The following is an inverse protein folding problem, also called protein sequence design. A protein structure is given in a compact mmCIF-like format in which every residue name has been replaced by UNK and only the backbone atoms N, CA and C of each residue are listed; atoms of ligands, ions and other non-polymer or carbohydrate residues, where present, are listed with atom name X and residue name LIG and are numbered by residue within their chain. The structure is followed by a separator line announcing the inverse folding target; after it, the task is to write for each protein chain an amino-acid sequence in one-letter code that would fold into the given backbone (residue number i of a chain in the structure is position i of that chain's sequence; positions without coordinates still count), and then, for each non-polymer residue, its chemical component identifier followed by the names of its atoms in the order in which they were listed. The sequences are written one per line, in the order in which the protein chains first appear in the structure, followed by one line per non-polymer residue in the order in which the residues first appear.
data_IF_496253597244
#
_entry.id   IF_496253597244
#
_cell.length_a   1.000
_cell.length_b   1.000
_cell.length_c   1.000
_cell.angle_alpha   90.00
_cell.angle_beta   90.00
_cell.angle_gamma   90.00
#
_symmetry.space_group_name_H-M   'P 1'
#
loop_
_entity.id
_entity.type
_entity.pdbx_description
1 polymer ?
#
# COMPACT_ATOMS: atom_id res chain seq x y z
N UNK A 1 18.05 -32.66 -19.48
CA UNK A 1 17.22 -31.52 -19.62
C UNK A 1 16.77 -30.96 -18.38
N UNK A 2 17.93 -30.57 -17.25
CA UNK A 2 16.83 -30.05 -16.02
C UNK A 2 16.50 -28.77 -16.34
N UNK A 3 15.21 -28.41 -16.28
CA UNK A 3 14.50 -26.97 -16.11
C UNK A 3 15.03 -25.97 -14.94
N UNK A 4 15.96 -25.44 -15.03
CA UNK A 4 15.82 -24.08 -13.67
C UNK A 4 14.70 -23.50 -13.99
N UNK A 5 13.73 -23.46 -12.90
CA UNK A 5 13.11 -22.37 -12.51
C UNK A 5 13.78 -21.13 -11.88
N UNK A 6 14.52 -20.61 -12.71
CA UNK A 6 15.42 -19.33 -11.43
C UNK A 6 13.85 -18.21 -11.32
N UNK A 7 12.79 -18.69 -10.62
CA UNK A 7 11.89 -17.92 -9.97
C UNK A 7 12.52 -16.41 -10.01
N UNK A 8 11.57 -15.67 -10.70
CA UNK A 8 11.77 -14.18 -11.21
C UNK A 8 11.93 -13.36 -9.66
N UNK A 9 13.11 -13.31 -9.25
CA UNK A 9 13.02 -12.03 -8.18
C UNK A 9 12.65 -10.32 -8.81
N UNK A 10 11.03 -10.02 -8.91
CA UNK A 10 10.97 -8.92 -9.39
C UNK A 10 10.62 -8.44 -7.83
N UNK A 11 11.52 -7.68 -7.40
CA UNK A 11 11.14 -6.09 -6.44
C UNK A 11 10.20 -5.16 -7.09
N UNK A 12 8.41 -5.46 -6.50
CA UNK A 12 7.76 -4.08 -7.21
C UNK A 12 8.08 -3.43 -5.76
N UNK A 13 8.91 -1.82 -6.21
CA UNK A 13 9.17 -1.06 -5.12
C UNK A 13 7.74 -0.34 -4.76
N UNK A 14 6.48 -0.26 -5.16
CA UNK A 14 5.54 0.14 -4.68
C UNK A 14 4.26 -0.72 -4.02
N UNK A 15 4.97 -1.99 -3.98
CA UNK A 15 4.24 -2.95 -3.17
C UNK A 15 4.55 -3.79 -1.96
N UNK A 16 3.96 -4.06 -0.65
CA UNK A 16 4.16 -4.50 0.49
C UNK A 16 3.38 -5.64 0.75
N UNK A 17 3.95 -6.65 1.01
CA UNK A 17 2.70 -7.83 1.86
C UNK A 17 1.97 -7.20 2.21
N UNK A 18 0.38 -7.86 1.90
CA UNK A 18 -0.78 -7.35 2.84
C UNK A 18 -1.58 -8.74 2.92
N UNK A 19 -2.37 -8.69 3.87
CA UNK A 19 -3.34 -9.95 4.10
C UNK A 19 -4.46 -9.96 2.69
N UNK A 20 -4.44 -10.86 2.15
CA UNK A 20 -5.29 -10.87 0.82
C UNK A 20 -6.75 -10.20 1.14
N UNK A 21 -7.34 -10.32 2.56
CA UNK A 21 -9.04 -9.91 2.98
C UNK A 21 -8.76 -8.19 3.20
N UNK A 22 -7.71 -7.51 3.86
CA UNK A 22 -7.55 -6.38 4.05
C UNK A 22 -7.36 -5.46 2.37
N UNK A 23 -6.39 -5.87 1.68
CA UNK A 23 -6.55 -5.79 0.07
C UNK A 23 -7.34 -5.52 -0.35
N UNK A 24 -8.01 -6.84 -0.41
CA UNK A 24 -9.51 -6.83 -1.34
C UNK A 24 -10.62 -5.78 -0.72
N UNK A 25 -10.86 -6.32 0.34
CA UNK A 25 -11.96 -5.28 1.09
C UNK A 25 -11.87 -3.85 1.39
N UNK A 26 -10.66 -3.83 2.73
CA UNK A 26 -10.86 -2.38 2.79
C UNK A 26 -10.23 -1.33 2.43
N UNK A 27 -9.25 -1.87 2.03
CA UNK A 27 -7.81 -1.40 1.01
C UNK A 27 -8.73 -0.81 0.12
N UNK A 28 -9.12 -1.95 -0.79
CA UNK A 28 -9.67 -1.58 -2.09
C UNK A 28 -11.00 -0.03 -1.83
N UNK A 29 -11.91 -0.44 -0.79
CA UNK A 29 -12.90 0.83 -0.32
C UNK A 29 -12.35 2.00 -0.19
N UNK A 30 -11.32 2.17 0.69
CA UNK A 30 -10.53 3.19 0.93
C UNK A 30 -10.29 3.71 -0.52
N UNK A 31 -9.52 2.94 -1.32
CA UNK A 31 -9.27 3.54 -2.27
C UNK A 31 -10.55 4.07 -3.29
N UNK A 32 -11.38 3.51 -3.94
CA UNK A 32 -12.65 3.85 -4.20
C UNK A 32 -13.01 5.37 -4.11
N UNK A 33 -12.91 5.34 -2.43
CA UNK A 33 -13.81 6.57 -2.37
C UNK A 33 -12.64 7.79 -2.15
N UNK A 34 -11.63 7.87 -1.27
CA UNK A 34 -10.63 8.15 -2.24
C UNK A 34 -10.61 9.06 -3.54
N UNK A 35 -10.74 7.63 -4.18
CA UNK A 35 -10.79 8.54 -6.07
C UNK A 35 -11.88 9.68 -6.58
N UNK A 36 -13.12 8.67 -5.67
CA UNK A 36 -14.52 9.64 -5.29
C UNK A 36 -14.11 11.02 -4.72
N UNK A 37 -13.75 11.22 -3.58
CA UNK A 37 -13.26 12.36 -3.37
C UNK A 37 -12.37 13.75 -4.05
N UNK A 38 -11.44 13.23 -4.62
CA UNK A 38 -10.36 13.58 -5.71
C UNK A 38 -11.26 14.46 -6.89
N UNK A 39 -12.15 13.42 -7.33
CA UNK A 39 -13.17 14.05 -8.33
C UNK A 39 -13.92 15.04 -8.07
N UNK A 40 -14.37 15.35 -6.82
CA UNK A 40 -15.10 16.37 -6.13
C UNK A 40 -14.44 17.63 -5.67
N UNK A 41 -13.07 17.28 -5.92
CA UNK A 41 -11.98 18.32 -5.13
C UNK A 41 -12.16 19.83 -6.06
N UNK A 42 -12.14 20.87 -5.85
CA UNK A 42 -11.75 21.65 -6.94
C UNK A 42 -10.63 22.51 -6.68
N UNK A 43 -9.39 21.76 -6.00
CA UNK A 43 -8.03 21.92 -6.21
C UNK A 43 -6.88 21.12 -6.11
N UNK A 44 -5.99 20.75 -5.67
CA UNK A 44 -4.53 19.82 -5.47
C UNK A 44 -5.18 19.04 -4.65
N UNK A 45 -5.19 18.21 -4.59
CA UNK A 45 -5.25 16.67 -3.19
C UNK A 45 -4.41 15.77 -3.48
N UNK A 46 -3.20 16.35 -2.45
CA UNK A 46 -2.39 14.77 -2.29
C UNK A 46 -2.65 13.87 -1.31
N UNK A 47 -1.92 12.89 -1.88
CA UNK A 47 -2.48 11.27 -1.25
C UNK A 47 -1.17 10.67 -0.60
N UNK A 48 -0.51 10.69 0.25
CA UNK A 48 0.71 9.99 0.68
C UNK A 48 0.17 8.66 1.73
N UNK A 49 0.76 7.10 1.26
CA UNK A 49 0.63 6.11 1.62
C UNK A 49 1.85 5.23 1.71
N UNK A 50 1.94 4.78 3.30
CA UNK A 50 2.89 3.84 3.31
C UNK A 50 2.98 2.71 4.45
N UNK A 51 4.07 1.72 4.44
CA UNK A 51 3.78 0.91 5.42
C UNK A 51 4.31 1.24 7.25
N UNK A 52 3.77 0.78 7.84
CA UNK A 52 4.02 1.00 9.59
C UNK A 52 4.36 -0.29 10.18
N UNK A 53 5.91 0.18 10.70
CA UNK A 53 6.31 -1.83 11.32
C UNK A 53 6.36 -1.37 12.38
N UNK A 54 6.18 -2.00 13.50
CA UNK A 54 6.89 -2.09 14.69
C UNK A 54 7.86 -3.13 15.36
N UNK A 55 8.41 -2.94 16.54
CA UNK A 55 9.54 -3.18 16.88
C UNK A 55 9.73 -4.83 16.76
N UNK A 56 8.37 -5.30 16.73
CA UNK A 56 8.49 -7.04 16.31
C UNK A 56 8.34 -7.22 15.26
N UNK A 57 8.00 -6.77 14.25
CA UNK A 57 7.61 -6.66 12.87
C UNK A 57 7.88 -8.46 12.24
N UNK A 58 6.67 -8.70 11.73
CA UNK A 58 7.59 -9.99 10.70
C UNK A 58 7.44 -10.46 8.87
N UNK A 59 8.57 -11.31 9.01
CA UNK A 59 9.56 -11.54 7.79
C UNK A 59 8.66 -12.04 6.88
N UNK A 60 8.75 -11.95 5.44
CA UNK A 60 8.79 -13.63 4.67
C UNK A 60 9.47 -13.72 3.87
N UNK A 61 9.54 -14.97 3.64
CA UNK A 61 10.39 -15.52 2.51
C UNK A 61 12.09 -14.99 2.80
N UNK A 62 12.84 -16.27 1.70
CA UNK A 62 14.42 -16.36 2.03
C UNK A 62 14.90 -14.63 2.22
N UNK A 63 14.18 -13.71 1.19
CA UNK A 63 14.68 -12.77 1.23
C UNK A 63 14.21 -11.91 2.19
N UNK A 64 13.86 -12.45 3.23
CA UNK A 64 13.67 -11.29 4.57
C UNK A 64 12.62 -10.20 4.64
N UNK A 65 11.67 -10.21 3.23
CA UNK A 65 10.92 -8.71 2.61
C UNK A 65 9.83 -8.94 4.43
N UNK A 66 10.16 -7.70 4.80
CA UNK A 66 9.27 -6.91 5.98
C UNK A 66 7.46 -7.30 5.70
N UNK A 67 6.93 -7.33 6.47
CA UNK A 67 5.24 -7.68 6.59
C UNK A 67 4.82 -6.65 7.45
N UNK A 68 4.38 -5.51 6.74
CA UNK A 68 3.73 -4.24 7.70
C UNK A 68 2.61 -4.73 9.02
N UNK A 69 2.88 -4.12 9.97
CA UNK A 69 2.01 -4.22 11.12
C UNK A 69 0.62 -3.44 10.72
N UNK A 70 0.77 -2.23 10.10
CA UNK A 70 -0.47 -0.91 9.47
C UNK A 70 0.19 -0.85 8.38
N UNK A 71 -0.81 -0.03 7.42
CA UNK A 71 -0.89 1.06 6.71
C UNK A 71 -1.56 2.70 7.07
N UNK A 72 -0.67 3.45 6.75
CA UNK A 72 -1.63 3.97 6.63
C UNK A 72 -1.74 5.17 5.41
N UNK A 73 -2.96 6.35 5.48
CA UNK A 73 -3.06 7.09 4.33
C UNK A 73 -3.51 8.47 4.41
N UNK A 74 -3.00 9.18 4.18
CA UNK A 74 -3.50 10.96 4.40
C UNK A 74 -3.84 11.40 3.07
N UNK A 75 -5.06 11.69 2.96
CA UNK A 75 -5.67 12.40 1.65
C UNK A 75 -5.72 14.27 2.40
N UNK A 76 -4.65 15.12 1.70
CA UNK A 76 -4.97 16.12 2.02
C UNK A 76 -5.39 17.12 1.30
N UNK A 77 -6.78 17.87 0.82
CA UNK A 77 -7.18 18.61 0.25
C UNK A 77 -6.24 20.07 0.69
N UNK A 78 -5.42 20.75 -0.69
CA UNK A 78 -4.61 21.87 -0.70
C UNK A 78 -5.83 22.96 -0.59
N UNK A 79 -6.64 22.67 -1.05
CA UNK A 79 -7.90 24.25 -1.31
C UNK A 79 -8.96 24.58 -0.03
N UNK A 80 -9.21 22.92 0.82
CA UNK A 80 -9.57 23.13 1.81
C UNK A 80 -8.91 23.24 3.20
N UNK A 81 -7.83 22.68 3.19
CA UNK A 81 -6.54 22.77 4.24
C UNK A 81 -7.22 21.52 4.93
N UNK A 82 -7.86 20.47 4.33
CA UNK A 82 -8.34 19.61 5.09
C UNK A 82 -7.48 18.07 4.60
N UNK A 83 -7.60 17.59 5.82
CA UNK A 83 -6.96 15.85 5.34
C UNK A 83 -7.96 15.05 6.41
#
# INVERSE_FOLDING_TARGET
MKRNRSGLNQRFPNVVPQSPVNNRKVWAKIEKDTRKFVLRATGDVYVITGPVYDDNHKTIGNGGVWIPDHLFKLVFDLSSRRA
#
